data_IF_434694945733
#
_entry.id   IF_434694945733
#
_cell.length_a   1.000
_cell.length_b   1.000
_cell.length_c   1.000
_cell.angle_alpha   90.00
_cell.angle_beta   90.00
_cell.angle_gamma   90.00
#
_symmetry.space_group_name_H-M   'P 1'
#
loop_
_entity.id
_entity.type
_entity.pdbx_description
1 polymer ?
#
# COMPACT_ATOMS: atom_id res chain seq x y z
N UNK A 1 3.38 -7.93 4.84
CA UNK A 1 3.44 -7.30 4.46
C UNK A 1 4.40 -6.03 4.59
N UNK A 2 4.96 -5.63 5.66
CA UNK A 2 6.48 -5.57 6.63
C UNK A 2 7.40 -6.05 5.81
N UNK A 3 7.81 -7.18 5.46
CA UNK A 3 8.57 -7.93 5.04
C UNK A 3 8.74 -7.44 3.08
N UNK A 4 7.59 -7.09 2.38
CA UNK A 4 7.54 -6.94 1.30
C UNK A 4 8.10 -5.36 1.03
N UNK A 5 7.47 -5.01 2.01
CA UNK A 5 7.93 -3.34 1.99
C UNK A 5 9.77 -3.02 2.27
N UNK A 6 10.18 -4.16 2.87
CA UNK A 6 11.46 -3.53 3.48
C UNK A 6 12.46 -4.43 1.89
N UNK A 7 12.28 -5.01 1.46
CA UNK A 7 12.20 -6.21 0.39
C UNK A 7 12.76 -5.33 -0.98
N UNK A 8 11.68 -4.15 -1.31
CA UNK A 8 11.77 -2.99 -2.01
C UNK A 8 12.32 -2.14 -1.91
N UNK A 9 11.95 -1.87 -0.15
CA UNK A 9 13.23 -0.29 0.14
C UNK A 9 14.72 -0.46 0.11
N UNK A 10 14.73 -1.58 0.70
CA UNK A 10 16.56 -1.78 1.49
C UNK A 10 17.18 -3.08 1.00
N UNK A 11 16.20 -4.27 0.76
CA UNK A 11 17.21 -5.25 0.23
C UNK A 11 17.58 -5.90 -0.92
N UNK A 12 16.34 -5.38 -2.26
CA UNK A 12 16.30 -6.05 -3.42
C UNK A 12 17.06 -4.52 -4.27
N UNK A 13 17.64 -4.61 -5.10
CA UNK A 13 18.32 -3.54 -6.57
C UNK A 13 17.08 -3.41 -7.36
N UNK A 14 16.76 -2.63 -7.96
CA UNK A 14 15.61 -2.24 -8.60
C UNK A 14 15.35 -3.26 -9.78
N UNK A 15 16.07 -3.88 -10.42
CA UNK A 15 16.34 -4.68 -11.09
C UNK A 15 15.33 -6.37 -10.69
N UNK A 16 15.78 -6.57 -9.55
CA UNK A 16 15.48 -7.35 -8.74
C UNK A 16 13.87 -7.03 -8.53
N UNK A 17 13.75 -6.21 -7.66
CA UNK A 17 12.37 -5.40 -7.44
C UNK A 17 11.10 -5.75 -8.60
N UNK A 18 11.97 -5.72 -10.15
CA UNK A 18 10.88 -5.66 -11.15
C UNK A 18 10.72 -7.05 -11.14
N UNK A 19 12.16 -7.96 -11.18
CA UNK A 19 11.27 -9.33 -11.04
C UNK A 19 10.29 -9.76 -10.01
N UNK A 20 10.29 -9.89 -9.29
CA UNK A 20 9.11 -10.23 -7.91
C UNK A 20 8.07 -9.53 -8.27
N UNK A 21 8.32 -8.05 -8.81
CA UNK A 21 6.72 -7.39 -9.08
C UNK A 21 5.75 -8.04 -10.54
N UNK A 22 6.77 -8.46 -11.56
CA UNK A 22 6.65 -9.32 -12.59
C UNK A 22 5.95 -11.06 -11.63
N UNK A 23 6.68 -11.31 -11.28
CA UNK A 23 6.13 -12.69 -10.23
C UNK A 23 4.71 -12.67 -9.40
N UNK A 24 4.75 -11.20 -8.70
CA UNK A 24 3.81 -11.16 -8.14
C UNK A 24 2.29 -10.92 -9.45
N UNK A 25 2.33 -10.41 -10.16
CA UNK A 25 1.11 -9.87 -11.18
C UNK A 25 0.87 -11.30 -11.99
N UNK A 26 2.07 -12.19 -12.24
CA UNK A 26 1.68 -13.38 -12.47
C UNK A 26 1.18 -14.56 -11.51
N UNK A 27 1.00 -14.79 -10.88
CA UNK A 27 0.87 -15.35 -9.06
C UNK A 27 0.91 -16.87 -9.55
N UNK A 28 2.19 -16.95 -9.73
CA UNK A 28 2.18 -18.41 -10.30
C UNK A 28 3.27 -18.89 -9.95
N UNK A 29 3.64 -20.45 -9.19
CA UNK A 29 4.46 -20.91 -8.38
C UNK A 29 6.17 -20.37 -9.29
N UNK A 30 5.38 -21.09 -10.74
CA UNK A 30 6.68 -21.62 -11.18
C UNK A 30 7.41 -19.70 -11.53
N UNK A 31 7.01 -18.88 -11.76
CA UNK A 31 7.35 -17.33 -11.21
C UNK A 31 8.71 -17.29 -10.53
N UNK A 32 8.60 -18.17 -9.68
CA UNK A 32 9.96 -18.26 -8.76
C UNK A 32 10.99 -18.13 -9.20
N UNK A 33 11.00 -19.45 -10.65
CA UNK A 33 12.68 -19.68 -11.46
C UNK A 33 12.67 -18.33 -12.10
N UNK A 34 12.22 -17.18 -11.96
CA UNK A 34 12.61 -15.27 -12.43
C UNK A 34 13.09 -14.79 -11.80
N UNK A 35 13.03 -15.13 -10.08
CA UNK A 35 13.16 -14.53 -8.65
C UNK A 35 14.69 -14.63 -8.72
N UNK A 36 15.21 -14.09 -7.31
CA UNK A 36 16.63 -14.52 -7.01
C UNK A 36 16.12 -15.20 -6.06
N UNK A 37 17.43 -16.02 -5.54
CA UNK A 37 16.88 -16.95 -4.93
C UNK A 37 16.83 -16.79 -3.79
N UNK A 38 17.25 -15.86 -3.06
CA UNK A 38 17.09 -15.36 -1.64
C UNK A 38 15.56 -14.65 -1.51
N UNK A 39 14.58 -14.28 -2.74
CA UNK A 39 13.21 -13.76 -2.72
C UNK A 39 12.41 -14.74 -3.36
N UNK A 40 12.86 -15.98 -3.24
CA UNK A 40 11.85 -17.40 -3.77
C UNK A 40 11.24 -17.57 -2.88
N UNK A 41 12.08 -17.86 -1.32
CA UNK A 41 10.74 -18.23 -0.28
C UNK A 41 10.18 -17.24 0.09
N UNK A 42 10.45 -16.11 0.00
CA UNK A 42 9.16 -14.90 0.44
C UNK A 42 8.04 -15.11 -0.88
N UNK A 43 8.25 -15.66 -2.51
CA UNK A 43 7.27 -15.21 -3.08
C UNK A 43 6.76 -16.27 -2.86
N UNK A 44 7.08 -17.42 -2.84
CA UNK A 44 6.38 -18.98 -2.53
C UNK A 44 5.68 -18.78 -0.95
N UNK A 45 5.99 -18.04 -0.40
CA UNK A 45 5.22 -18.19 1.25
C UNK A 45 4.59 -16.90 1.31
N UNK A 46 4.19 -15.91 0.16
CA UNK A 46 3.20 -15.13 -0.34
C UNK A 46 1.89 -16.04 -0.42
N UNK A 47 2.36 -16.75 -1.99
CA UNK A 47 1.13 -17.48 -2.43
C UNK A 47 0.76 -18.13 -1.70
N UNK A 48 1.64 -19.22 -0.63
CA UNK A 48 1.32 -19.96 0.13
C UNK A 48 0.34 -19.45 1.30
N UNK A 49 0.60 -18.30 1.35
CA UNK A 49 -0.31 -17.34 2.55
C UNK A 49 -1.78 -17.60 2.38
N UNK A 50 -2.04 -17.03 0.76
CA UNK A 50 -3.23 -16.66 -0.09
C UNK A 50 -3.85 -17.81 0.15
N UNK A 51 -2.64 -19.04 -0.56
CA UNK A 51 -3.42 -20.38 -0.45
C UNK A 51 -4.03 -20.90 0.98
N UNK A 52 -3.22 -20.68 1.79
CA UNK A 52 -4.22 -21.26 3.47
C UNK A 52 -5.39 -20.79 3.34
N UNK A 53 -5.46 -18.86 2.81
CA UNK A 53 -6.98 -18.21 3.43
C UNK A 53 -7.96 -18.75 2.40
N UNK A 54 -7.73 -19.09 1.23
CA UNK A 54 -8.76 -20.23 0.51
C UNK A 54 -9.01 -20.98 0.62
N UNK A 55 -7.78 -21.76 1.09
CA UNK A 55 -8.21 -23.60 2.14
C UNK A 55 -9.53 -23.38 3.19
N UNK A 56 -9.26 -22.37 4.11
CA UNK A 56 -10.09 -21.98 5.25
C UNK A 56 -11.17 -21.65 4.89
N UNK A 57 -11.66 -21.29 3.64
CA UNK A 57 -13.10 -20.95 3.14
C UNK A 57 -13.76 -21.54 2.90
N UNK A 58 -15.16 -21.42 3.54
CA UNK A 58 -16.20 -22.65 2.05
C UNK A 58 -16.30 -22.35 1.18
N UNK A 59 -16.62 -23.24 0.06
CA UNK A 59 -16.32 -23.07 -1.43
C UNK A 59 -17.09 -22.31 -2.17
N UNK A 60 -18.06 -21.73 -1.71
CA UNK A 60 -18.98 -20.45 -2.12
C UNK A 60 -17.99 -19.14 -1.63
N UNK A 61 -17.21 -19.09 -0.70
CA UNK A 61 -16.42 -17.95 -0.52
C UNK A 61 -15.15 -17.70 -1.09
N UNK A 62 -14.65 -18.55 -1.82
CA UNK A 62 -13.51 -18.33 -2.36
C UNK A 62 -13.36 -17.77 -3.25
N UNK A 63 -14.70 -17.16 -3.95
CA UNK A 63 -14.40 -15.48 -4.40
C UNK A 63 -13.23 -14.35 -3.79
N UNK A 64 -13.66 -14.16 -2.90
CA UNK A 64 -12.94 -13.32 -1.78
C UNK A 64 -11.30 -13.22 -2.28
N UNK A 65 -10.63 -14.32 -2.32
CA UNK A 65 -8.90 -14.26 -2.44
C UNK A 65 -8.96 -14.06 -3.55
N UNK A 66 -9.38 -13.62 -4.94
CA UNK A 66 -9.18 -12.83 -6.06
C UNK A 66 -9.12 -11.45 -5.61
N UNK A 67 -10.03 -10.60 -4.64
CA UNK A 67 -9.68 -9.18 -4.45
C UNK A 67 -8.39 -8.96 -3.20
N UNK A 68 -8.13 -9.81 -2.75
CA UNK A 68 -7.02 -9.80 -1.77
C UNK A 68 -5.70 -9.99 -2.90
N UNK A 69 -6.01 -10.75 -3.45
CA UNK A 69 -4.84 -10.99 -4.20
C UNK A 69 -4.41 -9.32 -5.46
N UNK A 70 -5.64 -9.15 -5.92
CA UNK A 70 -5.49 -8.02 -6.73
C UNK A 70 -4.77 -6.84 -5.68
N UNK A 71 -5.22 -6.54 -4.56
CA UNK A 71 -4.84 -5.44 -3.71
C UNK A 71 -3.51 -6.09 -3.35
N UNK A 72 -2.78 -7.12 -3.63
CA UNK A 72 -1.10 -7.13 -3.18
C UNK A 72 -0.70 -7.24 -4.24
N UNK A 73 -1.14 -7.02 -5.56
CA UNK A 73 -0.39 -6.82 -6.92
C UNK A 73 -0.62 -5.55 -6.83
N UNK A 74 -1.46 -4.58 -6.67
CA UNK A 74 -1.62 -3.46 -6.70
C UNK A 74 -0.16 -2.80 -5.25
N UNK A 75 -0.44 -3.14 -4.31
CA UNK A 75 0.61 -2.93 -3.66
C UNK A 75 2.16 -2.88 -3.84
N UNK A 76 2.39 -3.91 -4.53
CA UNK A 76 3.82 -4.37 -5.26
C UNK A 76 4.14 -3.97 -6.39
N UNK A 77 3.11 -3.17 -7.12
CA UNK A 77 3.33 -2.11 -8.15
C UNK A 77 3.86 -0.69 -7.83
N UNK A 78 3.26 -0.03 -6.67
CA UNK A 78 3.32 1.32 -5.18
C UNK A 78 4.52 1.03 -5.39
N UNK A 79 4.77 -0.25 -4.33
CA UNK A 79 6.25 0.25 -4.28
C UNK A 79 7.75 -0.32 -5.40
N UNK A 80 6.93 -1.10 -6.39
CA UNK A 80 8.14 -0.54 -7.81
C UNK A 80 8.30 0.98 -7.91
N UNK A 81 7.27 1.41 -7.91
CA UNK A 81 7.23 2.58 -8.53
C UNK A 81 8.00 4.03 -7.36
N UNK A 82 7.87 3.94 -6.28
CA UNK A 82 8.38 4.03 -4.92
C UNK A 82 10.28 3.73 -5.54
N UNK A 83 10.74 2.31 -5.56
CA UNK A 83 11.73 2.13 -5.39
C UNK A 83 12.77 2.77 -6.98
N UNK A 84 11.55 3.13 -8.15
CA UNK A 84 12.67 3.99 -9.22
C UNK A 84 12.21 5.07 -8.90
N UNK A 85 11.89 6.04 -8.03
CA UNK A 85 11.52 7.37 -8.05
C UNK A 85 12.63 7.31 -6.84
N UNK A 86 13.51 6.36 -5.91
CA UNK A 86 14.93 6.21 -5.44
C UNK A 86 15.80 6.28 -6.11
N UNK A 87 15.90 5.40 -6.91
CA UNK A 87 16.95 4.75 -7.52
C UNK A 87 17.11 5.83 -8.88
N UNK A 88 16.22 6.60 -9.22
CA UNK A 88 16.62 8.12 -10.10
C UNK A 88 16.68 9.11 -9.82
N UNK A 89 16.40 9.09 -8.24
CA UNK A 89 16.24 10.77 -7.69
C UNK A 89 15.11 11.60 -7.61
N UNK A 90 14.36 11.10 -7.92
CA UNK A 90 13.22 11.71 -8.42
C UNK A 90 12.46 11.87 -7.40
N UNK A 91 12.01 13.53 -7.35
CA UNK A 91 11.29 13.85 -6.00
C UNK A 91 9.90 14.04 -6.94
N UNK A 92 8.72 13.30 -6.67
CA UNK A 92 7.03 13.81 -7.37
C UNK A 92 6.60 14.83 -7.05
N UNK A 93 5.77 15.29 -7.40
CA UNK A 93 4.46 16.02 -7.01
C UNK A 93 3.85 15.82 -5.73
N UNK A 94 3.55 16.60 -5.05
CA UNK A 94 2.52 16.09 -3.63
C UNK A 94 1.47 15.01 -4.20
N UNK A 95 0.46 15.50 -5.28
CA UNK A 95 -0.19 15.18 -5.53
C UNK A 95 -0.12 13.69 -6.47
N UNK A 96 1.17 13.41 -7.07
CA UNK A 96 1.10 12.62 -7.62
C UNK A 96 2.16 11.69 -6.93
N UNK A 97 3.08 11.68 -5.62
CA UNK A 97 3.04 11.11 -4.48
C UNK A 97 1.87 10.21 -4.00
N UNK A 98 0.91 11.10 -4.07
CA UNK A 98 -0.16 10.33 -3.27
C UNK A 98 -0.96 9.31 -4.05
N UNK A 99 -0.91 9.97 -5.15
CA UNK A 99 -1.49 8.32 -5.83
C UNK A 99 -0.94 7.27 -6.22
N UNK A 100 0.75 7.63 -5.18
CA UNK A 100 1.26 6.11 -5.46
C UNK A 100 1.32 5.43 -4.20
N UNK A 101 1.43 6.49 -3.14
CA UNK A 101 2.02 6.52 -1.96
C UNK A 101 0.35 6.25 -1.14
N UNK A 102 -0.49 6.32 -1.39
CA UNK A 102 -1.68 5.51 -0.85
C UNK A 102 -2.16 4.78 -0.83
N UNK A 103 -1.43 3.57 -1.46
CA UNK A 103 -1.58 2.63 -2.15
C UNK A 103 -0.21 1.73 -1.18
N UNK A 104 0.81 2.33 -1.39
CA UNK A 104 2.19 1.87 -0.43
C UNK A 104 2.03 1.46 0.98
N UNK A 105 0.71 2.54 1.37
CA UNK A 105 0.80 2.27 2.86
C UNK A 105 0.78 0.61 3.47
N UNK A 106 0.28 -0.08 2.19
CA UNK A 106 -1.06 -1.36 2.52
C UNK A 106 -1.50 -1.56 3.34
N UNK A 107 -2.13 -0.53 3.81
CA UNK A 107 -3.50 -0.05 4.40
C UNK A 107 -5.22 -1.23 3.62
N UNK A 108 -5.23 -1.08 2.11
CA UNK A 108 -6.08 -1.40 0.97
C UNK A 108 -5.84 -2.61 1.69
N UNK A 109 -4.91 -3.29 1.40
CA UNK A 109 -4.41 -5.28 1.75
C UNK A 109 -4.90 -5.50 2.76
N UNK A 110 -4.47 -5.04 3.71
CA UNK A 110 -5.07 -5.16 4.71
C UNK A 110 -6.10 -5.02 5.27
N UNK A 111 -7.19 -4.06 5.09
CA UNK A 111 -8.01 -3.87 4.97
C UNK A 111 -9.24 -4.81 4.51
N UNK A 112 -8.53 -5.63 2.87
CA UNK A 112 -9.22 -6.60 2.18
C UNK A 112 -8.96 -7.55 3.12
N UNK A 113 -7.59 -8.44 3.33
CA UNK A 113 -7.08 -9.71 3.95
C UNK A 113 -8.53 -8.95 5.21
N UNK A 114 -8.28 -8.41 6.22
CA UNK A 114 -9.72 -8.67 7.38
C UNK A 114 -10.80 -8.92 6.69
N UNK A 115 -11.51 -8.06 5.79
CA UNK A 115 -12.86 -8.73 5.19
C UNK A 115 -12.73 -10.01 4.83
N UNK A 116 -11.64 -10.87 4.13
CA UNK A 116 -11.44 -12.47 3.91
C UNK A 116 -11.72 -13.33 5.15
N UNK A 117 -11.75 -12.75 6.04
CA UNK A 117 -12.23 -14.03 7.09
C UNK A 117 -13.37 -13.22 7.98
N UNK A 118 -14.33 -12.14 7.21
CA UNK A 118 -15.46 -11.86 8.22
C UNK A 118 -16.31 -12.00 8.34
N UNK A 119 -16.58 -13.66 8.22
CA UNK A 119 -18.12 -14.44 8.56
C UNK A 119 -19.26 -14.11 6.59
N UNK A 120 -20.04 -13.81 7.03
CA UNK A 120 -21.39 -13.24 6.28
C UNK A 120 -21.39 -12.37 5.79
N UNK A 121 -20.77 -10.88 6.67
CA UNK A 121 -21.15 -9.45 6.57
C UNK A 121 -19.82 -8.99 5.19
N UNK A 122 -18.87 -10.04 4.89
CA UNK A 122 -18.06 -10.08 3.62
C UNK A 122 -18.60 -10.25 2.16
N UNK A 123 -19.40 -9.70 1.85
CA UNK A 123 -20.39 -9.84 0.81
C UNK A 123 -19.58 -9.59 -0.26
N UNK A 124 -20.01 -9.81 -1.57
CA UNK A 124 -19.33 -9.71 -3.02
C UNK A 124 -18.91 -7.91 -2.72
N UNK A 125 -20.24 -7.26 -3.06
CA UNK A 125 -20.50 -6.00 -2.83
C UNK A 125 -19.50 -5.01 -1.86
N UNK A 126 -19.52 -6.06 -0.63
CA UNK A 126 -18.48 -5.23 0.09
C UNK A 126 -17.04 -5.19 -0.41
N UNK A 127 -16.63 -6.05 -0.84
CA UNK A 127 -15.24 -6.26 -1.37
C UNK A 127 -15.62 -5.34 -2.92
N UNK A 128 -16.17 -5.03 -3.79
CA UNK A 128 -16.58 -4.23 -4.65
C UNK A 128 -16.58 -2.46 -4.35
N UNK A 129 -17.17 -2.11 -3.10
CA UNK A 129 -17.02 -0.95 -2.30
C UNK A 129 -15.73 -0.68 -1.73
N UNK A 130 -14.95 -1.88 -1.01
CA UNK A 130 -13.88 -1.63 -0.93
C UNK A 130 -12.51 -1.62 -1.75
N UNK A 131 -12.58 -2.22 -2.72
CA UNK A 131 -11.89 -2.02 -4.21
C UNK A 131 -12.01 -0.73 -5.09
N UNK A 132 -13.43 -0.21 -5.11
CA UNK A 132 -13.44 0.99 -5.65
C UNK A 132 -13.07 2.25 -4.44
N UNK A 133 -11.93 2.18 -3.62
CA UNK A 133 -11.64 2.56 -2.36
C UNK A 133 -12.15 4.10 -2.41
N UNK A 134 -12.96 3.75 -1.42
CA UNK A 134 -13.97 4.24 -0.68
C UNK A 134 -13.89 5.73 0.29
N UNK A 135 -14.42 7.02 0.77
CA UNK A 135 -13.89 7.87 1.05
C UNK A 135 -13.50 7.31 2.47
N UNK A 136 -14.00 6.20 3.07
CA UNK A 136 -13.55 6.13 4.58
C UNK A 136 -11.82 5.26 4.43
N UNK A 137 -11.36 4.49 3.58
CA UNK A 137 -10.61 4.01 3.02
C UNK A 137 -9.69 4.59 2.70
N UNK A 138 -9.57 5.70 1.55
CA UNK A 138 -8.68 6.98 1.35
C UNK A 138 -8.31 7.80 2.80
N UNK A 139 -9.25 8.43 3.12
CA UNK A 139 -8.66 8.91 4.62
C UNK A 139 -8.27 7.95 5.57
N UNK A 140 -8.39 6.85 6.06
CA UNK A 140 -7.80 5.94 6.83
C UNK A 140 -5.60 6.03 6.07
N UNK A 141 -5.75 5.77 4.82
CA UNK A 141 -4.66 5.79 3.89
C UNK A 141 -4.17 7.29 4.26
N UNK A 142 -4.86 8.02 3.95
CA UNK A 142 -4.23 9.44 3.97
C UNK A 142 -3.11 9.81 5.19
N UNK A 143 -4.25 9.50 6.55
CA UNK A 143 -4.06 9.62 8.18
C UNK A 143 -2.62 8.67 7.61
N UNK A 144 -2.42 6.80 7.57
CA UNK A 144 -1.41 6.47 7.92
C UNK A 144 -0.20 7.05 7.06
N UNK A 145 -0.29 7.54 5.51
CA UNK A 145 0.39 7.50 5.13
C UNK A 145 1.60 9.22 5.35
N UNK A 146 0.85 10.49 5.60
CA UNK A 146 1.01 11.32 6.45
C UNK A 146 1.76 11.26 7.68
N UNK A 147 1.02 10.90 8.62
CA UNK A 147 1.88 10.14 10.14
C UNK A 147 3.13 9.95 9.63
N UNK A 148 2.95 8.37 9.11
CA UNK A 148 4.07 7.76 8.58
C UNK A 148 5.21 8.40 8.11
N UNK A 149 5.23 9.49 7.32
CA UNK A 149 6.07 10.50 6.32
C UNK A 149 6.69 11.25 7.65
N UNK A 150 5.58 12.21 8.30
CA UNK A 150 5.93 13.15 9.12
C UNK A 150 6.77 12.67 10.54
N UNK A 151 6.69 11.20 10.58
CA UNK A 151 7.38 10.84 11.82
C UNK A 151 8.77 10.20 11.58
N UNK A 152 8.33 9.32 10.66
CA UNK A 152 9.97 8.71 10.29
C UNK A 152 11.12 9.75 9.40
N UNK A 153 10.61 10.68 9.13
CA UNK A 153 11.16 12.12 7.85
C UNK A 153 12.81 12.02 8.70
N UNK A 154 13.31 12.35 10.00
CA UNK A 154 14.24 12.70 10.59
C UNK A 154 15.32 11.40 10.77
N UNK A 155 14.74 9.94 10.22
CA UNK A 155 15.38 9.18 10.19
C UNK A 155 15.48 8.66 8.87
N UNK A 156 14.71 8.83 7.96
CA UNK A 156 14.83 8.44 6.75
C UNK A 156 15.99 9.22 6.12
N UNK A 157 15.73 10.49 6.55
CA UNK A 157 16.60 11.51 5.72
C UNK A 157 18.50 11.06 6.66
N UNK A 158 18.43 10.17 7.16
CA UNK A 158 20.04 9.81 7.43
C UNK A 158 20.25 8.68 6.70
N UNK A 159 19.12 8.18 5.68
CA UNK A 159 19.71 6.89 5.16
C UNK A 159 20.33 7.27 4.02
N UNK A 160 21.14 6.66 3.12
CA UNK A 160 22.41 6.97 2.27
C UNK A 160 20.93 7.20 0.43
N UNK A 161 20.03 6.36 0.67
CA UNK A 161 18.98 6.44 -0.35
C UNK A 161 17.41 6.35 -0.11
N UNK A 162 17.62 7.22 0.44
CA UNK A 162 15.88 7.22 1.00
C UNK A 162 15.16 7.64 -0.44
N UNK A 163 13.96 7.27 -0.69
CA UNK A 163 12.44 7.53 -1.42
C UNK A 163 12.14 9.17 -0.67
N UNK A 164 12.19 9.87 -1.81
CA UNK A 164 11.75 11.02 -1.29
C UNK A 164 9.94 10.91 -0.64
N UNK A 165 9.46 10.90 0.50
CA UNK A 165 8.37 11.30 1.41
C UNK A 165 7.82 12.58 0.84
N UNK A 166 6.23 12.14 1.35
CA UNK A 166 5.50 13.82 0.92
C UNK A 166 6.06 14.94 1.41
N UNK A 167 6.68 14.78 2.27
CA UNK A 167 7.84 16.20 3.00
C UNK A 167 8.51 16.59 1.84
N UNK A 168 9.48 16.08 1.44
CA UNK A 168 10.31 16.10 0.05
C UNK A 168 9.28 16.70 -1.19
N UNK A 169 8.05 15.58 -1.62
CA UNK A 169 7.49 16.36 -2.61
C UNK A 169 7.01 17.96 -2.14
N UNK A 170 6.37 17.74 -1.23
CA UNK A 170 5.77 19.54 -0.91
C UNK A 170 6.86 20.23 -0.87
N UNK A 171 7.80 20.24 0.04
CA UNK A 171 9.01 21.31 -0.39
C UNK A 171 9.61 21.30 -1.32
N UNK A 172 9.39 20.46 -2.19
CA UNK A 172 9.70 21.25 -3.92
C UNK A 172 9.06 21.46 -4.33
N UNK A 173 7.68 21.26 -4.12
CA UNK A 173 6.39 21.96 -5.28
C UNK A 173 6.14 23.17 -4.92
N UNK A 174 6.16 23.46 -3.54
CA UNK A 174 5.94 24.80 -2.86
C UNK A 174 7.33 25.93 -2.58
N UNK A 175 8.34 25.08 -2.70
CA UNK A 175 8.97 25.71 -2.55
C UNK A 175 9.21 25.77 -0.54
N UNK A 176 9.19 25.12 -0.12
CA UNK A 176 8.43 25.57 1.45
C UNK A 176 9.69 24.46 2.13
N UNK A 177 10.31 24.97 3.41
CA UNK A 177 11.11 24.31 4.77
C UNK A 177 10.48 23.08 4.90
N UNK A 178 11.12 22.27 5.86
CA UNK A 178 10.45 21.22 5.79
C UNK A 178 9.38 21.51 7.50
N UNK A 179 9.63 22.58 8.01
CA UNK A 179 8.70 23.19 9.15
C UNK A 179 7.35 23.07 8.67
N UNK A 180 7.26 24.00 7.57
CA UNK A 180 6.41 24.70 6.70
C UNK A 180 5.69 23.21 6.15
N UNK A 181 6.22 22.25 5.69
CA UNK A 181 5.40 21.28 5.01
C UNK A 181 4.88 20.48 5.76
N UNK A 182 5.78 20.01 6.94
CA UNK A 182 4.96 19.31 8.01
C UNK A 182 3.72 19.83 8.78
N UNK A 183 3.87 21.00 8.74
CA UNK A 183 2.59 21.41 9.54
C UNK A 183 1.25 21.75 8.30
N UNK A 184 1.87 21.63 6.78
CA UNK A 184 0.81 21.58 6.26
C UNK A 184 0.32 19.77 6.15
N UNK A 185 1.34 19.47 6.01
CA UNK A 185 0.84 17.69 6.13
C UNK A 185 -0.35 17.61 7.46
N UNK A 186 0.23 17.71 8.68
CA UNK A 186 -0.58 17.87 9.55
C UNK A 186 -1.66 18.37 9.64
N UNK A 187 -2.08 19.47 9.14
CA UNK A 187 -3.59 20.33 8.98
C UNK A 187 -4.25 18.96 7.67
N UNK A 188 -3.47 18.13 6.38
CA UNK A 188 -4.05 17.60 6.16
C UNK A 188 -4.80 16.19 6.54
N UNK A 189 -4.10 15.55 7.49
CA UNK A 189 -4.17 14.76 8.33
C UNK A 189 -5.27 14.61 9.22
N UNK A 190 -5.56 16.18 9.62
CA UNK A 190 -6.71 16.33 11.07
C UNK A 190 -8.17 16.73 9.79
N UNK A 191 -7.71 17.57 8.87
CA UNK A 191 -8.56 17.14 7.40
C UNK A 191 -9.08 15.63 7.38
N UNK A 192 -8.69 15.04 7.30
CA UNK A 192 -8.74 13.47 6.58
C UNK A 192 -9.57 12.77 7.71
N UNK A 193 -9.11 13.01 8.90
CA UNK A 193 -9.69 12.59 10.38
C UNK A 193 -11.17 13.57 10.52
N UNK A 194 -11.79 14.40 10.29
CA UNK A 194 -12.99 14.79 9.55
C UNK A 194 -13.51 14.30 9.04
N UNK A 195 -13.24 14.10 7.87
CA UNK A 195 -13.79 13.53 6.84
C UNK A 195 -13.87 11.73 7.21
N UNK A 196 -12.68 10.91 7.85
CA UNK A 196 -13.29 9.65 8.26
C UNK A 196 -14.46 9.59 9.59
N UNK A 197 -14.49 10.45 10.17
CA UNK A 197 -15.62 11.02 11.19
C UNK A 197 -16.87 10.76 10.74
N UNK A 198 -16.79 11.83 9.78
CA UNK A 198 -18.27 12.10 9.17
C UNK A 198 -18.81 10.80 8.38
N UNK A 199 -17.81 10.09 7.20
CA UNK A 199 -18.23 8.79 6.85
C UNK A 199 -18.86 7.63 7.89
N UNK A 200 -17.95 7.48 8.92
CA UNK A 200 -18.48 7.03 10.40
C UNK A 200 -19.81 6.55 10.46
N UNK A 201 -20.00 8.06 11.42
CA UNK A 201 -21.05 8.44 11.41
C UNK A 201 -22.15 8.21 10.54
N UNK A 202 -22.05 8.72 9.19
CA UNK A 202 -23.34 8.56 8.40
C UNK A 202 -23.76 6.99 7.96
N UNK A 203 -25.16 7.09 8.82
CA UNK A 203 -26.13 5.94 8.58
C UNK A 203 -25.93 5.04 7.42
N UNK A 204 -26.28 4.05 7.21
CA UNK A 204 -26.25 3.42 6.38
C UNK A 204 -27.56 3.97 5.30
N UNK A 205 -27.73 4.00 4.41
CA UNK A 205 -29.07 4.51 3.21
C UNK A 205 -29.20 2.96 3.23
N UNK A 206 -31.12 2.84 4.00
CA UNK A 206 -31.30 1.77 3.91
C UNK A 206 -31.84 1.44 2.36
N UNK A 207 -31.34 0.71 1.70
CA UNK A 207 -31.62 0.68 0.76
C UNK A 207 -33.07 -0.51 0.31
#
# INVERSE_FOLDING_TARGET
MSIMDDIYDNYSTLEESRLLTEAIERWEPRAADRVPEYLKDFYLKLLKTCKDFEDELEPDKKYRIPYLREQIKGLSRSYFQEAKWGAEGYVPSLEEHLRVSLRSTGYPAVACASFVGLGEDATKEAFEWLSSFPQILKSCTIISRLMDDITSHELEQQRDHHVASTVESYMKEYGASSEVAREKLETMVERAWKDLNEDCLRRPIQV
#
